data_IF_774942131244
#
_entry.id   IF_774942131244
#
_cell.length_a   1.000
_cell.length_b   1.000
_cell.length_c   1.000
_cell.angle_alpha   90.00
_cell.angle_beta   90.00
_cell.angle_gamma   90.00
#
_symmetry.space_group_name_H-M   'P 1'
#
loop_
_entity.id
_entity.type
_entity.pdbx_description
1 polymer ?
#
# COMPACT_ATOMS: atom_id res chain seq x y z
N UNK A 1 0.20 -51.64 -8.49
CA UNK A 1 0.63 -50.01 -8.91
C UNK A 1 -1.17 -49.59 -8.24
N UNK A 2 -1.21 -49.15 -6.73
CA UNK A 2 -2.30 -49.37 -6.25
C UNK A 2 -3.28 -48.46 -6.49
N UNK A 3 -3.74 -47.81 -7.11
CA UNK A 3 -4.89 -46.89 -7.10
C UNK A 3 -5.97 -47.26 -5.93
N UNK A 4 -6.63 -46.05 -5.10
CA UNK A 4 -7.10 -45.98 -3.61
C UNK A 4 -7.77 -44.36 -3.89
N UNK A 5 -8.97 -44.62 -4.86
CA UNK A 5 -10.15 -44.03 -5.49
C UNK A 5 -11.07 -43.70 -3.85
N UNK A 6 -11.11 -42.80 -3.05
CA UNK A 6 -11.43 -42.19 -1.93
C UNK A 6 -13.42 -41.55 -2.57
N UNK A 7 -13.98 -43.04 -2.14
CA UNK A 7 -15.64 -42.66 -2.73
C UNK A 7 -16.59 -42.15 -1.32
N UNK A 8 -17.18 -40.68 -2.17
CA UNK A 8 -17.79 -40.34 -1.41
C UNK A 8 -18.39 -41.19 -0.19
N UNK A 9 -19.07 -40.90 0.38
CA UNK A 9 -20.35 -41.72 1.92
C UNK A 9 -21.23 -40.77 2.10
N UNK A 10 -22.38 -40.50 1.75
CA UNK A 10 -23.45 -40.75 2.30
C UNK A 10 -23.84 -41.38 3.17
N UNK A 11 -24.13 -41.53 4.16
CA UNK A 11 -24.99 -42.18 5.33
C UNK A 11 -25.31 -41.30 6.51
N UNK A 12 -26.62 -41.18 6.75
CA UNK A 12 -27.10 -41.23 7.62
C UNK A 12 -27.68 -42.03 8.83
N UNK A 13 -27.47 -42.24 9.49
CA UNK A 13 -28.43 -43.19 10.58
C UNK A 13 -29.11 -42.75 11.86
N UNK A 14 -30.55 -42.72 11.74
CA UNK A 14 -31.07 -42.38 13.46
C UNK A 14 -31.17 -43.30 14.29
N UNK A 15 -30.44 -43.18 15.56
CA UNK A 15 -31.19 -44.33 16.70
C UNK A 15 -31.50 -43.25 17.71
N UNK A 16 -33.07 -43.37 18.35
CA UNK A 16 -33.23 -42.67 19.44
C UNK A 16 -32.68 -42.96 20.67
N UNK A 17 -32.17 -41.97 21.37
CA UNK A 17 -31.89 -42.30 23.00
C UNK A 17 -32.14 -41.09 23.19
N UNK A 18 -32.12 -40.71 24.55
CA UNK A 18 -32.20 -39.45 24.99
C UNK A 18 -31.01 -38.58 25.78
N UNK A 19 -30.90 -38.22 24.75
CA UNK A 19 -29.67 -37.60 24.53
C UNK A 19 -29.34 -36.08 24.98
N UNK A 20 -28.84 -35.62 26.84
CA UNK A 20 -28.76 -34.28 26.74
C UNK A 20 -28.44 -33.21 25.59
N UNK A 21 -29.30 -32.64 25.12
CA UNK A 21 -28.66 -31.85 24.17
C UNK A 21 -28.01 -30.58 24.64
N UNK A 22 -26.85 -30.89 24.86
CA UNK A 22 -25.51 -29.75 25.11
C UNK A 22 -25.83 -29.28 24.01
N UNK A 23 -25.86 -27.75 23.34
CA UNK A 23 -25.77 -27.20 22.88
C UNK A 23 -24.47 -27.36 22.03
N UNK A 24 -24.09 -28.44 21.18
CA UNK A 24 -22.36 -28.26 20.54
C UNK A 24 -22.69 -26.77 19.70
N UNK A 25 -22.38 -25.85 20.19
CA UNK A 25 -21.74 -24.67 19.64
C UNK A 25 -20.56 -24.69 18.66
N UNK A 26 -20.92 -25.33 17.62
CA UNK A 26 -19.86 -24.90 16.26
C UNK A 26 -19.72 -23.67 16.51
N UNK A 27 -18.66 -23.49 17.15
CA UNK A 27 -17.65 -22.33 17.46
C UNK A 27 -16.93 -22.37 15.76
N UNK A 28 -17.63 -21.78 14.92
CA UNK A 28 -16.77 -21.22 13.45
C UNK A 28 -15.40 -20.31 13.98
N UNK A 29 -14.43 -20.72 14.18
CA UNK A 29 -13.42 -20.42 14.59
C UNK A 29 -12.74 -19.83 13.43
N UNK A 30 -13.15 -18.67 13.44
CA UNK A 30 -12.51 -17.81 12.26
C UNK A 30 -10.77 -18.20 12.30
N UNK A 31 -10.72 -18.83 10.97
CA UNK A 31 -9.61 -19.61 11.00
C UNK A 31 -9.18 -17.86 10.10
N UNK A 32 -8.40 -17.23 11.15
CA UNK A 32 -7.85 -16.14 9.92
C UNK A 32 -5.91 -16.72 9.81
N UNK A 33 -6.25 -16.82 8.46
CA UNK A 33 -5.02 -16.86 8.05
C UNK A 33 -3.75 -16.20 8.31
N UNK A 34 -3.12 -16.81 8.64
CA UNK A 34 -2.06 -17.32 10.04
C UNK A 34 -0.86 -16.15 8.44
N UNK A 35 -1.01 -14.73 9.06
CA UNK A 35 -0.45 -13.43 8.75
C UNK A 35 1.23 -13.87 8.31
N UNK A 36 2.19 -12.89 7.62
CA UNK A 36 3.20 -13.09 8.15
C UNK A 36 4.19 -11.90 8.41
N UNK A 37 4.75 -11.92 9.48
CA UNK A 37 5.71 -11.00 10.25
C UNK A 37 6.95 -10.73 9.57
N UNK A 38 6.65 -9.17 8.90
CA UNK A 38 7.27 -8.90 7.70
C UNK A 38 8.51 -7.79 8.66
N UNK A 39 8.31 -7.92 9.96
CA UNK A 39 9.75 -7.21 10.34
C UNK A 39 10.66 -7.09 10.51
N UNK A 40 11.31 -9.11 10.19
CA UNK A 40 12.64 -9.50 9.93
C UNK A 40 12.81 -8.53 8.22
N UNK A 41 11.97 -9.02 7.85
CA UNK A 41 12.62 -8.61 6.41
C UNK A 41 12.76 -7.07 5.89
N UNK A 42 12.01 -6.41 6.93
CA UNK A 42 12.33 -4.91 6.81
C UNK A 42 13.31 -3.95 7.55
N UNK A 43 13.81 -5.37 8.86
CA UNK A 43 14.71 -4.77 9.39
C UNK A 43 16.32 -5.19 8.27
N UNK A 44 16.01 -6.21 7.38
CA UNK A 44 17.02 -6.27 6.54
C UNK A 44 17.53 -5.31 5.32
N UNK A 45 15.97 -5.11 4.55
CA UNK A 45 15.71 -4.04 3.89
C UNK A 45 15.99 -2.90 3.99
N UNK A 46 15.75 -2.22 5.55
CA UNK A 46 15.79 -0.72 5.87
C UNK A 46 16.45 -0.13 7.06
N UNK A 47 16.45 -1.17 7.46
CA UNK A 47 16.98 -1.51 9.11
C UNK A 47 15.62 -0.71 9.94
N UNK A 48 14.46 -1.40 9.83
CA UNK A 48 13.31 -1.17 10.16
C UNK A 48 12.42 0.53 9.86
N UNK A 49 12.97 1.42 9.24
CA UNK A 49 12.79 2.26 8.79
C UNK A 49 11.49 2.39 7.77
N UNK A 50 9.95 2.18 8.06
CA UNK A 50 9.18 2.31 7.32
C UNK A 50 8.56 3.33 6.36
N UNK A 51 9.12 4.18 6.70
CA UNK A 51 9.47 5.89 6.06
C UNK A 51 10.87 5.89 5.36
N UNK A 52 11.43 4.98 4.39
CA UNK A 52 12.36 5.21 3.87
C UNK A 52 12.39 5.75 2.22
N UNK A 53 12.83 6.55 2.69
CA UNK A 53 13.37 7.31 1.10
C UNK A 53 14.01 7.93 0.41
N UNK A 54 15.62 7.07 0.50
CA UNK A 54 17.06 7.66 0.09
C UNK A 54 17.19 8.06 -1.23
N UNK A 55 16.44 7.99 -2.22
CA UNK A 55 16.81 8.52 -3.74
C UNK A 55 17.12 7.30 -4.49
N UNK A 56 17.60 5.70 -3.41
CA UNK A 56 17.89 4.77 -4.16
C UNK A 56 16.51 3.73 -5.38
N UNK A 57 15.83 4.93 -5.37
CA UNK A 57 14.91 4.25 -6.31
C UNK A 57 13.86 3.02 -5.40
N UNK A 58 13.90 2.83 -4.20
CA UNK A 58 13.06 1.71 -3.26
C UNK A 58 12.47 2.98 -2.58
N UNK A 59 11.42 2.37 -1.84
CA UNK A 59 10.32 2.90 -0.97
C UNK A 59 10.09 1.91 0.02
N UNK A 60 9.86 3.00 1.46
CA UNK A 60 9.19 2.26 2.41
C UNK A 60 9.91 0.93 3.26
N UNK A 61 9.77 0.53 4.07
CA UNK A 61 10.36 -0.41 5.16
C UNK A 61 10.76 -1.47 4.30
N UNK A 62 9.91 -2.06 3.16
CA UNK A 62 10.34 -3.43 2.91
C UNK A 62 10.47 -2.96 1.10
N UNK A 63 11.52 -2.01 1.35
CA UNK A 63 12.09 -1.56 -0.50
C UNK A 63 11.45 -1.49 -1.43
N UNK A 64 10.00 -1.39 -2.19
CA UNK A 64 9.79 -1.38 -2.89
C UNK A 64 9.83 -0.45 -4.07
N UNK A 65 10.39 -0.77 -5.52
CA UNK A 65 9.90 -0.08 -6.66
C UNK A 65 8.52 0.54 -6.72
N UNK A 66 8.77 1.41 -7.14
CA UNK A 66 7.44 2.31 -7.84
C UNK A 66 6.44 1.44 -8.70
N UNK A 67 6.85 0.75 -9.51
CA UNK A 67 6.10 0.13 -10.50
C UNK A 67 5.97 -1.15 -9.95
N UNK A 68 6.55 -2.29 -8.95
CA UNK A 68 5.95 -3.23 -8.14
C UNK A 68 5.06 -2.68 -7.32
N UNK A 69 5.32 -1.40 -6.44
CA UNK A 69 4.02 -0.92 -5.65
C UNK A 69 2.55 -0.88 -6.11
N UNK A 70 2.53 -0.09 -7.17
CA UNK A 70 1.63 0.14 -8.14
C UNK A 70 0.94 -0.73 -8.92
N UNK A 71 1.64 -2.28 -9.42
CA UNK A 71 1.06 -3.25 -9.85
C UNK A 71 0.48 -4.16 -9.10
N UNK A 72 0.94 -4.21 -7.70
CA UNK A 72 0.32 -5.05 -6.26
C UNK A 72 -0.71 -3.98 -5.38
N UNK A 73 -1.20 -3.16 -6.30
CA UNK A 73 -2.29 -2.20 -5.50
C UNK A 73 -2.20 -1.48 -4.47
N UNK A 74 -0.97 -0.84 -4.87
CA UNK A 74 -0.43 0.21 -3.73
C UNK A 74 -0.72 1.64 -4.74
N UNK A 75 -0.93 2.95 -3.85
CA UNK A 75 -1.17 4.34 -4.36
C UNK A 75 -0.37 4.89 -3.86
N UNK A 76 0.01 5.87 -4.69
CA UNK A 76 1.08 6.95 -4.41
C UNK A 76 2.79 6.52 -4.17
N UNK A 77 3.22 6.81 -3.03
CA UNK A 77 4.47 6.10 -2.72
C UNK A 77 4.37 5.86 -1.43
N UNK A 78 5.04 4.39 -1.76
CA UNK A 78 5.62 3.10 -0.84
C UNK A 78 5.57 4.16 0.78
N UNK A 79 6.79 4.71 0.93
CA UNK A 79 7.41 5.20 2.10
C UNK A 79 6.40 6.50 2.77
N UNK A 80 5.71 6.91 2.19
CA UNK A 80 4.00 8.02 2.71
C UNK A 80 3.02 6.85 3.03
N UNK A 81 3.09 5.61 2.53
CA UNK A 81 1.89 4.60 3.06
C UNK A 81 2.59 4.33 4.33
N UNK A 82 1.38 4.07 5.06
CA UNK A 82 1.06 3.50 6.55
C UNK A 82 2.06 1.72 6.56
N UNK A 83 2.82 1.57 7.73
CA UNK A 83 3.20 0.13 7.80
C UNK A 83 1.94 -1.18 7.19
N UNK A 84 1.28 -0.37 7.92
CA UNK A 84 -0.06 -1.55 7.21
C UNK A 84 -0.60 -1.83 5.85
N UNK A 85 -0.06 -0.94 5.12
CA UNK A 85 -0.72 -0.09 3.64
C UNK A 85 1.04 -1.31 3.31
N UNK A 86 1.81 -0.68 3.55
CA UNK A 86 3.13 -1.63 3.15
C UNK A 86 2.95 -3.31 3.04
N UNK A 87 2.61 -3.68 4.13
CA UNK A 87 2.51 -4.72 4.80
C UNK A 87 1.14 -5.57 3.99
N UNK A 88 0.38 -4.78 3.66
CA UNK A 88 -1.05 -5.23 2.72
C UNK A 88 -0.12 -5.43 1.02
N UNK A 89 0.54 -4.84 0.62
CA UNK A 89 1.22 -4.73 -0.47
C UNK A 89 1.80 -5.86 -0.97
N UNK A 90 2.67 -6.14 0.59
CA UNK A 90 3.84 -7.23 0.40
C UNK A 90 2.75 -8.57 0.52
N UNK A 91 1.62 -9.05 0.84
CA UNK A 91 1.29 -10.07 0.92
C UNK A 91 0.55 -9.93 -0.54
N UNK A 92 0.15 -9.21 -0.95
CA UNK A 92 -0.22 -9.61 -2.07
C UNK A 92 1.16 -10.06 -3.35
N UNK A 93 2.24 -9.28 -2.98
CA UNK A 93 3.40 -9.43 -3.94
C UNK A 93 3.71 -11.15 -3.71
N UNK A 94 3.92 -11.37 -2.24
CA UNK A 94 4.03 -12.80 -1.93
C UNK A 94 2.92 -13.89 -2.52
N UNK A 95 1.73 -13.53 -2.56
CA UNK A 95 1.12 -14.61 -2.88
C UNK A 95 1.34 -14.32 -4.27
N UNK A 96 1.81 -13.28 -5.82
CA UNK A 96 2.15 -13.67 -6.64
C UNK A 96 3.25 -14.19 -7.23
N UNK A 97 4.05 -14.18 -6.47
CA UNK A 97 6.09 -13.88 -6.59
C UNK A 97 6.51 -14.99 -5.93
N UNK A 98 6.11 -14.78 -4.77
CA UNK A 98 6.49 -16.03 -3.17
C UNK A 98 7.72 -15.61 -2.69
N UNK A 99 8.47 -15.77 -2.28
CA UNK A 99 9.42 -14.84 -1.21
C UNK A 99 10.64 -14.83 -2.08
N UNK A 100 10.23 -14.71 -3.13
CA UNK A 100 11.65 -14.45 -4.18
C UNK A 100 11.92 -12.96 -4.38
N UNK A 101 10.45 -12.36 -4.27
CA UNK A 101 10.83 -11.19 -4.57
C UNK A 101 11.28 -10.05 -3.54
N UNK A 102 12.00 -11.04 -2.33
CA UNK A 102 13.04 -10.47 -1.55
C UNK A 102 14.08 -11.32 -1.13
N UNK A 103 14.93 -11.51 -2.36
CA UNK A 103 16.03 -12.36 -2.39
C UNK A 103 17.07 -12.78 -1.23
N UNK A 104 17.47 -11.39 -1.08
CA UNK A 104 18.19 -11.72 0.26
C UNK A 104 17.58 -11.54 1.85
N UNK A 105 16.10 -10.55 1.66
CA UNK A 105 15.47 -10.27 2.99
C UNK A 105 14.50 -11.30 3.74
N UNK A 106 13.99 -11.70 2.41
CA UNK A 106 13.09 -12.80 2.33
C UNK A 106 12.96 -14.14 3.13
N UNK A 107 14.11 -14.29 3.23
CA UNK A 107 14.50 -15.58 4.62
C UNK A 107 14.29 -15.23 5.94
N UNK A 108 14.19 -13.72 5.98
CA UNK A 108 13.48 -13.54 7.45
C UNK A 108 12.18 -13.22 7.72
N UNK A 109 11.27 -13.55 6.81
CA UNK A 109 10.08 -13.38 6.73
C UNK A 109 9.41 -14.70 7.54
N UNK A 110 8.57 -14.66 8.57
CA UNK A 110 8.15 -15.32 9.44
C UNK A 110 6.58 -16.04 9.77
N UNK A 111 5.90 -16.75 10.19
CA UNK A 111 4.82 -16.60 10.40
C UNK A 111 4.35 -15.98 11.70
N UNK A 112 3.53 -15.44 11.42
CA UNK A 112 2.96 -14.12 12.50
C UNK A 112 2.08 -13.26 12.14
N UNK A 113 2.13 -12.29 13.39
CA UNK A 113 1.60 -10.83 12.36
C UNK A 113 2.57 -10.11 13.24
N UNK A 114 3.05 -8.99 12.13
CA UNK A 114 3.74 -8.10 12.39
C UNK A 114 3.42 -6.96 12.91
N UNK A 115 3.88 -7.28 14.38
CA UNK A 115 3.73 -5.70 15.14
C UNK A 115 3.66 -4.40 14.49
N UNK A 116 2.45 -3.77 14.14
CA UNK A 116 2.61 -2.29 13.97
C UNK A 116 3.39 -1.76 14.91
N UNK A 117 4.37 -1.11 14.65
CA UNK A 117 4.70 -0.16 14.97
C UNK A 117 3.71 0.71 14.73
N UNK A 118 2.52 1.26 15.38
CA UNK A 118 1.28 2.04 15.32
C UNK A 118 1.98 3.62 15.88
N UNK A 119 2.83 3.82 14.72
CA UNK A 119 2.04 5.47 14.72
C UNK A 119 1.53 5.62 13.70
N UNK A 120 0.02 4.94 14.24
CA UNK A 120 -1.25 4.89 13.76
C UNK A 120 -1.30 6.56 13.14
N UNK A 121 -1.59 6.20 11.78
CA UNK A 121 -2.15 7.71 11.20
C UNK A 121 -3.09 8.12 12.13
N UNK A 122 -2.87 9.09 13.18
CA UNK A 122 -3.43 10.14 13.80
C UNK A 122 -4.45 10.84 12.75
N UNK A 123 -5.79 10.55 12.51
CA UNK A 123 -6.52 11.39 12.09
C UNK A 123 -6.19 13.16 12.43
N UNK A 124 -6.08 14.00 11.60
CA UNK A 124 -5.54 15.13 11.76
C UNK A 124 -5.67 15.47 12.94
N UNK A 125 -5.00 15.82 14.39
CA UNK A 125 -5.50 16.59 15.00
C UNK A 125 -5.53 18.33 15.32
N UNK A 126 -7.15 18.62 15.22
CA UNK A 126 -6.77 19.90 15.65
C UNK A 126 -6.11 20.60 16.09
N UNK A 127 -4.97 21.11 15.23
CA UNK A 127 -4.33 22.65 16.03
C UNK A 127 -5.06 23.63 15.62
N UNK A 128 -6.38 23.69 16.38
CA UNK A 128 -6.54 25.34 16.75
C UNK A 128 -5.62 25.78 18.11
N UNK A 129 -4.86 26.97 18.13
CA UNK A 129 -4.70 28.35 17.14
C UNK A 129 -3.63 29.13 17.46
N UNK A 130 -2.93 29.51 17.03
CA UNK A 130 -2.37 30.39 17.24
C UNK A 130 -2.28 31.89 15.97
N UNK A 131 -3.11 32.84 16.13
CA UNK A 131 -2.67 33.63 14.39
C UNK A 131 -1.41 34.13 13.89
N UNK A 132 -0.88 33.99 12.78
CA UNK A 132 0.15 35.20 12.63
C UNK A 132 -0.40 34.69 10.71
N UNK A 133 -1.18 35.58 10.26
CA UNK A 133 -1.71 36.33 9.03
C UNK A 133 -0.87 35.40 8.14
N UNK A 134 -2.09 34.87 7.25
CA UNK A 134 -1.93 34.89 5.51
C UNK A 134 -1.67 35.69 4.80
N UNK A 135 -0.42 35.68 3.65
CA UNK A 135 -0.77 35.76 2.12
C UNK A 135 -1.44 34.51 1.70
N UNK A 136 -2.99 35.12 1.51
CA UNK A 136 -3.54 35.04 0.21
C UNK A 136 -2.27 34.02 -0.86
N UNK A 137 -3.70 33.26 -1.61
CA UNK A 137 -3.06 32.48 -2.94
C UNK A 137 -2.09 33.36 -3.39
N UNK A 138 -1.08 33.60 -3.59
CA UNK A 138 -0.46 33.60 -5.02
C UNK A 138 -0.72 32.71 -5.68
N UNK A 139 -1.98 33.32 -6.57
CA UNK A 139 -2.41 32.85 -7.78
C UNK A 139 -1.08 33.33 -8.89
N UNK A 140 0.21 32.19 -9.44
CA UNK A 140 0.68 32.30 -10.02
C UNK A 140 -0.23 32.35 -11.15
N UNK A 141 0.04 34.15 -11.49
CA UNK A 141 -0.68 34.28 -12.93
C UNK A 141 0.60 34.66 -14.25
N UNK A 142 1.32 33.48 -13.71
CA UNK A 142 2.23 33.52 -15.17
C UNK A 142 1.69 32.24 -16.13
N UNK A 143 2.57 33.12 -17.63
CA UNK A 143 2.31 32.04 -18.62
C UNK A 143 3.61 31.52 -18.29
N UNK A 144 3.66 29.78 -18.24
CA UNK A 144 4.85 28.96 -18.57
C UNK A 144 4.43 28.17 -19.58
N UNK A 145 5.91 27.91 -20.62
CA UNK A 145 5.98 27.67 -21.53
C UNK A 145 6.50 26.52 -21.76
N UNK A 146 5.96 24.78 -21.52
CA UNK A 146 5.72 23.70 -21.55
C UNK A 146 7.63 23.30 -22.43
N UNK A 147 8.59 23.00 -21.58
CA UNK A 147 10.13 22.86 -22.38
C UNK A 147 10.12 21.22 -22.48
N UNK A 148 10.74 20.79 -23.18
CA UNK A 148 10.99 19.49 -24.36
C UNK A 148 11.91 18.59 -22.57
N UNK A 149 10.84 17.40 -22.25
CA UNK A 149 11.21 17.24 -20.88
C UNK A 149 10.59 17.03 -19.58
N UNK A 150 9.68 18.32 -19.66
CA UNK A 150 8.45 18.77 -18.85
C UNK A 150 7.62 17.68 -18.66
N UNK A 151 6.66 17.58 -17.57
CA UNK A 151 5.33 16.84 -16.92
C UNK A 151 4.71 17.96 -15.78
N UNK A 152 3.35 17.59 -16.13
CA UNK A 152 2.76 18.69 -15.52
C UNK A 152 2.70 18.81 -13.72
N UNK A 153 3.07 17.27 -13.60
CA UNK A 153 3.54 17.05 -12.02
C UNK A 153 5.15 18.15 -11.66
N UNK A 154 5.72 17.66 -12.41
CA UNK A 154 7.59 18.59 -12.73
C UNK A 154 7.00 20.39 -12.14
N UNK A 155 6.21 20.69 -13.14
CA UNK A 155 5.49 21.97 -13.49
C UNK A 155 4.94 22.66 -12.32
N UNK A 156 4.05 21.93 -11.74
CA UNK A 156 3.25 22.04 -10.69
C UNK A 156 4.00 22.11 -9.71
N UNK A 157 5.03 21.17 -8.99
CA UNK A 157 5.49 21.17 -8.09
C UNK A 157 6.57 22.64 -7.47
N UNK A 158 7.17 23.17 -8.88
CA UNK A 158 8.32 23.98 -9.25
C UNK A 158 7.60 25.51 -9.53
N UNK A 159 6.35 25.67 -9.38
CA UNK A 159 4.99 26.51 -9.41
C UNK A 159 4.79 26.84 -8.31
N UNK A 160 4.15 25.71 -7.17
CA UNK A 160 3.57 25.78 -6.43
C UNK A 160 2.22 25.68 -6.52
N UNK A 161 1.71 25.20 -7.65
CA UNK A 161 0.05 24.63 -7.94
C UNK A 161 -0.34 23.66 -7.94
N UNK A 162 -1.49 23.35 -7.35
CA UNK A 162 -2.35 22.04 -7.28
C UNK A 162 -2.10 21.81 -9.36
N UNK A 163 -1.62 20.18 -9.13
CA UNK A 163 -1.86 19.10 -10.48
C UNK A 163 -2.96 19.33 -11.21
N UNK A 164 -3.95 18.98 -10.14
CA UNK A 164 -5.56 19.56 -10.87
C UNK A 164 -5.53 20.91 -11.66
N UNK A 165 -4.99 21.96 -10.68
CA UNK A 165 -5.43 22.93 -11.44
C UNK A 165 -4.41 23.26 -12.96
N UNK A 166 -3.68 22.56 -13.47
CA UNK A 166 -3.14 22.73 -14.37
C UNK A 166 -4.13 21.81 -15.42
N UNK A 167 -4.10 20.58 -14.40
CA UNK A 167 -4.74 19.12 -15.48
C UNK A 167 -6.26 20.06 -16.27
N UNK A 168 -6.75 20.35 -15.73
CA UNK A 168 -8.36 21.97 -16.34
C UNK A 168 -7.88 22.14 -17.00
N UNK A 169 -6.82 22.64 -17.57
CA UNK A 169 -6.30 23.77 -19.04
C UNK A 169 -5.82 22.73 -19.85
N UNK A 170 -6.10 21.55 -19.85
CA UNK A 170 -5.15 20.54 -20.72
C UNK A 170 -6.02 19.64 -21.17
N UNK A 171 -6.52 19.11 -22.26
CA UNK A 171 -7.22 18.05 -22.95
C UNK A 171 -6.69 16.55 -22.47
N UNK A 172 -5.94 16.96 -22.31
CA UNK A 172 -4.88 15.10 -21.48
C UNK A 172 -4.10 15.26 -20.91
N UNK A 173 -4.16 14.99 -19.57
CA UNK A 173 -2.74 15.53 -18.42
C UNK A 173 -1.68 14.59 -18.72
N UNK A 174 -1.83 13.45 -19.28
CA UNK A 174 -0.68 12.40 -19.83
C UNK A 174 0.37 12.96 -21.03
N UNK A 175 -0.25 13.97 -21.80
CA UNK A 175 0.27 14.50 -22.91
C UNK A 175 0.02 16.45 -23.00
N UNK A 176 1.30 16.48 -23.01
CA UNK A 176 2.06 18.06 -22.86
C UNK A 176 2.91 17.98 -23.27
N UNK A 177 2.68 18.93 -24.72
CA UNK A 177 3.79 19.57 -25.69
C UNK A 177 4.65 20.71 -25.32
N UNK A 178 5.85 20.26 -25.70
CA UNK A 178 6.97 21.33 -26.12
C UNK A 178 6.48 22.59 -26.87
N UNK A 179 6.77 24.03 -26.05
CA UNK A 179 5.65 25.29 -26.42
C UNK A 179 4.35 25.50 -26.08
N UNK A 180 3.63 24.20 -25.71
CA UNK A 180 2.35 24.79 -24.60
C UNK A 180 1.94 25.25 -23.70
N UNK A 181 1.39 26.64 -23.65
CA UNK A 181 1.53 27.72 -22.87
C UNK A 181 0.14 26.69 -21.37
N UNK A 182 0.72 27.47 -20.55
CA UNK A 182 -0.22 27.19 -18.89
C UNK A 182 -0.19 28.00 -18.03
N UNK A 183 -0.97 28.19 -17.15
CA UNK A 183 -1.16 29.43 -16.61
C UNK A 183 -1.13 28.64 -15.27
N UNK A 184 0.39 29.06 -14.62
CA UNK A 184 1.17 28.50 -13.56
C UNK A 184 1.22 29.56 -12.34
#
# INVERSE_FOLDING_TARGET
MTSITFKRALGAVATAGAVVAIPLAMSTGTASAAGHDWSGVANCESSGNWAANTGNGFYGGLQFTQSTWNAFGGSGNAANASQSEQIRVAENVLAGQGVGAWPVCGQYLTTGTTAGNYEAAAAPVTAEASVESAPAASTGSGNYVVKAGDTLSKIAAAHGISLENLASQVPNINLIFPGQSLSV
#
